data_IF_896806550336
#
_entry.id   IF_896806550336
#
_cell.length_a   1.000
_cell.length_b   1.000
_cell.length_c   1.000
_cell.angle_alpha   90.00
_cell.angle_beta   90.00
_cell.angle_gamma   90.00
#
_symmetry.space_group_name_H-M   'P 1'
#
loop_
_entity.id
_entity.type
_entity.pdbx_description
1 polymer ?
#
# COMPACT_ATOMS: atom_id res chain seq x y z
N UNK A 1 15.10 -6.75 -7.96
CA UNK A 1 16.10 -6.02 -7.29
C UNK A 1 15.54 -6.43 -6.25
N UNK A 2 16.65 -5.95 -4.81
CA UNK A 2 16.75 -6.53 -3.32
C UNK A 2 16.08 -5.62 -2.50
N UNK A 3 15.21 -4.45 -3.11
CA UNK A 3 14.20 -3.42 -2.57
C UNK A 3 13.30 -3.71 -2.26
N UNK A 4 12.42 -3.97 -3.33
CA UNK A 4 10.92 -4.63 -3.28
C UNK A 4 10.66 -5.60 -4.06
N UNK A 5 9.55 -6.45 -4.21
CA UNK A 5 8.89 -7.55 -4.65
C UNK A 5 7.64 -7.61 -5.01
N UNK A 6 7.46 -7.33 -6.30
CA UNK A 6 5.87 -6.59 -7.03
C UNK A 6 5.06 -8.74 -7.08
N UNK A 7 4.17 -8.30 -6.99
CA UNK A 7 3.53 -9.37 -6.89
C UNK A 7 1.77 -9.45 -7.25
N UNK A 8 1.21 -10.40 -8.26
CA UNK A 8 -0.11 -10.20 -8.71
C UNK A 8 -1.53 -11.19 -8.01
N UNK A 9 -2.46 -11.04 -7.45
CA UNK A 9 -3.07 -12.05 -6.63
C UNK A 9 -4.61 -11.41 -6.85
N UNK A 10 -5.17 -13.22 -7.12
CA UNK A 10 -6.27 -13.17 -7.32
C UNK A 10 -7.25 -14.01 -7.09
N UNK A 11 -8.32 -13.28 -5.90
CA UNK A 11 -8.68 -14.06 -4.46
C UNK A 11 -9.86 -13.99 -4.57
N UNK A 12 -11.00 -15.05 -4.49
CA UNK A 12 -12.15 -15.24 -3.71
C UNK A 12 -12.44 -15.87 -2.78
N UNK A 13 -11.78 -16.16 -1.87
CA UNK A 13 -11.48 -16.52 -0.46
C UNK A 13 -10.70 -15.89 0.72
N UNK A 14 -11.15 -16.24 1.38
CA UNK A 14 -10.53 -15.43 2.86
C UNK A 14 -9.10 -15.49 3.20
N UNK A 15 -8.13 -15.55 3.31
CA UNK A 15 -6.46 -15.55 3.31
C UNK A 15 -6.37 -15.96 4.65
N UNK A 16 -5.00 -16.80 5.19
CA UNK A 16 -4.62 -17.16 6.21
C UNK A 16 -4.50 -15.91 6.68
N UNK A 17 -4.27 -16.12 8.37
CA UNK A 17 -3.46 -14.84 8.89
C UNK A 17 -1.87 -14.51 8.83
N UNK A 18 -1.59 -13.77 8.57
CA UNK A 18 -0.07 -13.14 8.07
C UNK A 18 0.40 -12.06 8.43
N UNK A 19 1.84 -12.11 8.60
CA UNK A 19 2.31 -10.48 8.73
C UNK A 19 4.11 -11.02 7.48
N UNK A 20 4.39 -9.67 7.84
CA UNK A 20 5.65 -9.05 7.01
C UNK A 20 6.79 -8.82 7.75
N UNK A 21 7.40 -9.09 8.62
CA UNK A 21 8.71 -9.10 9.76
C UNK A 21 9.48 -8.35 8.99
N UNK A 22 9.63 -8.44 7.66
CA UNK A 22 11.01 -7.77 7.00
C UNK A 22 10.87 -6.23 6.55
N UNK A 23 9.24 -6.24 6.02
CA UNK A 23 9.13 -4.35 5.49
C UNK A 23 7.53 -4.19 5.46
N UNK A 24 7.78 -3.46 4.93
CA UNK A 24 6.05 -2.35 4.76
C UNK A 24 5.13 -3.10 3.17
N UNK A 25 4.26 -3.13 3.48
CA UNK A 25 3.25 -3.79 2.01
C UNK A 25 2.51 -2.41 1.78
N UNK A 26 2.51 -1.81 0.15
CA UNK A 26 1.39 -1.09 -0.49
C UNK A 26 0.95 -2.47 -1.45
N UNK A 27 -0.15 -2.28 -1.41
CA UNK A 27 -1.07 -3.03 -2.14
C UNK A 27 -2.56 -2.93 -2.81
N UNK A 28 -1.89 -2.65 -4.25
CA UNK A 28 -2.97 -1.33 -4.65
C UNK A 28 -4.51 -2.70 -5.21
N UNK A 29 -5.66 -1.79 -4.71
CA UNK A 29 -6.91 -2.76 -4.96
C UNK A 29 -7.75 -2.77 -6.44
N UNK A 30 -6.30 -3.85 -7.75
CA UNK A 30 -7.36 -3.01 -8.89
C UNK A 30 -9.14 -3.16 -9.63
N UNK A 31 -9.48 -4.56 -8.88
CA UNK A 31 -10.64 -4.45 -8.56
C UNK A 31 -11.36 -5.58 -7.46
N UNK A 32 -12.70 -5.01 -7.58
CA UNK A 32 -13.34 -6.20 -6.20
C UNK A 32 -13.43 -5.17 -5.08
N UNK A 33 -13.85 -6.04 -3.80
CA UNK A 33 -13.33 -5.41 -2.52
C UNK A 33 -13.22 -6.24 -1.43
N UNK A 34 -12.81 -5.79 -0.28
CA UNK A 34 -12.25 -6.70 0.93
C UNK A 34 -12.18 -5.99 2.13
N UNK A 35 -12.31 -6.97 3.04
CA UNK A 35 -12.47 -6.56 4.30
C UNK A 35 -11.09 -7.00 4.85
N UNK A 36 -9.54 -5.96 4.97
CA UNK A 36 -8.40 -6.64 5.38
C UNK A 36 -8.77 -6.16 6.95
N UNK A 37 -8.67 -7.13 7.93
CA UNK A 37 -8.92 -7.46 9.34
C UNK A 37 -7.38 -7.58 9.43
N UNK A 38 -6.85 -6.85 10.71
CA UNK A 38 -5.97 -6.47 11.18
C UNK A 38 -5.55 -6.14 13.06
N UNK A 39 -4.99 -6.55 13.30
CA UNK A 39 -4.53 -5.96 14.96
C UNK A 39 -5.30 -4.72 15.33
N UNK A 40 -5.05 -3.89 14.33
CA UNK A 40 -5.59 -2.21 14.60
C UNK A 40 -7.27 -2.44 14.61
N UNK A 41 -7.91 -3.08 13.96
CA UNK A 41 -8.87 -3.19 13.51
C UNK A 41 -8.95 -3.09 11.93
N UNK A 42 -10.43 -3.52 11.52
CA UNK A 42 -10.84 -3.61 9.95
C UNK A 42 -10.67 -2.55 9.41
N UNK A 43 -10.47 -2.57 7.90
CA UNK A 43 -10.26 -1.62 7.08
C UNK A 43 -11.09 -2.20 5.58
N UNK A 44 -12.24 -1.89 5.62
CA UNK A 44 -12.64 -1.72 4.50
C UNK A 44 -11.80 -1.26 2.72
N UNK A 45 -11.74 -2.34 2.13
CA UNK A 45 -11.44 -1.62 0.76
C UNK A 45 -11.85 -2.28 -0.37
N UNK A 46 -11.69 -1.11 -1.37
CA UNK A 46 -12.55 -1.18 -2.74
C UNK A 46 -11.46 -0.98 -4.22
N UNK A 47 -12.08 -0.71 -5.09
CA UNK A 47 -11.56 -0.45 -6.11
C UNK A 47 -10.37 1.01 -6.14
N UNK A 48 -9.07 0.41 -6.48
CA UNK A 48 -8.38 2.41 -6.80
C UNK A 48 -7.74 2.50 -5.05
N UNK A 49 -8.04 1.51 -4.24
CA UNK A 49 -7.65 1.19 -3.10
C UNK A 49 -5.81 1.47 -3.01
N UNK A 50 -4.73 2.43 -2.45
CA UNK A 50 -3.70 1.70 -1.88
C UNK A 50 -4.26 1.54 -0.41
N UNK A 51 -3.95 0.43 -0.32
CA UNK A 51 -3.76 -0.19 1.45
C UNK A 51 -2.19 -0.24 1.58
N UNK A 52 -2.07 0.73 2.90
CA UNK A 52 -0.77 0.38 3.59
C UNK A 52 -1.02 -0.38 4.66
N UNK A 53 0.28 -1.32 5.02
CA UNK A 53 0.06 -2.39 5.76
C UNK A 53 1.95 -2.30 6.25
N UNK A 54 1.97 -1.56 7.97
CA UNK A 54 3.34 -1.48 8.00
C UNK A 54 3.94 -2.73 8.87
N UNK A 55 5.05 -2.71 8.45
CA UNK A 55 5.49 -4.17 9.06
C UNK A 55 5.69 -5.09 10.45
N UNK A 56 5.26 -6.47 11.01
CA UNK A 56 4.64 -6.85 11.64
C UNK A 56 3.19 -7.09 12.09
N UNK A 57 2.49 -5.81 11.48
CA UNK A 57 0.87 -5.92 11.20
C UNK A 57 -0.02 -7.20 11.10
N UNK A 58 0.05 -7.77 11.99
CA UNK A 58 -0.74 -9.20 11.78
C UNK A 58 -2.36 -8.82 10.75
N UNK A 59 -2.69 -9.22 10.08
CA UNK A 59 -3.27 -9.10 8.82
C UNK A 59 -4.42 -10.25 8.52
N UNK A 60 -5.13 -10.39 7.92
CA UNK A 60 -6.36 -11.21 6.94
C UNK A 60 -6.49 -10.47 5.75
N UNK A 61 -6.80 -11.01 4.21
CA UNK A 61 -7.62 -10.41 3.72
C UNK A 61 -9.19 -11.14 3.52
N UNK A 62 -10.07 -10.33 4.14
CA UNK A 62 -11.42 -11.22 4.07
C UNK A 62 -12.17 -10.75 2.22
N UNK A 63 -12.11 -11.14 1.07
CA UNK A 63 -13.02 -10.71 -0.27
C UNK A 63 -13.93 -10.74 -0.01
N UNK A 64 -14.85 -9.67 -0.81
CA UNK A 64 -16.53 -9.24 -0.23
C UNK A 64 -16.79 -9.81 -1.31
N UNK A 65 -17.97 -10.18 -1.90
CA UNK A 65 -18.78 -10.25 -3.42
C UNK A 65 -19.65 -9.73 -2.99
N UNK A 66 -19.23 -8.01 -2.74
CA UNK A 66 -20.60 -6.89 -3.19
C UNK A 66 -20.42 -6.43 -4.22
N UNK A 67 -22.11 -6.41 -4.96
CA UNK A 67 -22.65 -6.27 -6.28
C UNK A 67 -22.00 -6.95 -7.54
N UNK A 68 -21.39 -8.14 -7.26
CA UNK A 68 -21.09 -9.03 -8.80
C UNK A 68 -19.80 -8.55 -9.05
N UNK A 69 -19.18 -7.80 -7.97
CA UNK A 69 -17.77 -6.73 -8.36
C UNK A 69 -16.58 -8.44 -9.35
N UNK A 70 -17.06 -9.64 -8.72
CA UNK A 70 -16.28 -10.58 -9.01
C UNK A 70 -14.75 -10.82 -7.85
N UNK A 71 -13.95 -11.38 -8.15
CA UNK A 71 -12.57 -11.74 -7.27
C UNK A 71 -11.90 -10.48 -7.03
N UNK A 72 -11.33 -10.91 -5.95
CA UNK A 72 -10.19 -9.52 -4.88
C UNK A 72 -9.05 -9.61 -6.44
N UNK A 73 -9.10 -8.76 -6.95
CA UNK A 73 -7.24 -8.26 -7.45
C UNK A 73 -6.55 -7.68 -7.35
N UNK A 74 -5.36 -7.83 -6.85
CA UNK A 74 -4.64 -6.76 -6.27
C UNK A 74 -3.18 -7.21 -6.44
N UNK A 75 -2.24 -5.59 -6.66
CA UNK A 75 -1.29 -5.66 -7.07
C UNK A 75 -0.62 -5.08 -5.72
N UNK A 76 0.31 -5.98 -5.03
CA UNK A 76 1.32 -5.92 -4.08
C UNK A 76 2.88 -5.44 -4.26
N UNK A 77 2.97 -4.48 -3.38
CA UNK A 77 4.43 -3.83 -3.60
C UNK A 77 4.68 -4.38 -1.82
N UNK A 78 5.65 -5.22 -1.89
CA UNK A 78 6.44 -5.45 -0.92
C UNK A 78 8.34 -4.95 -0.67
N UNK A 79 8.24 -4.14 0.39
CA UNK A 79 9.62 -3.26 0.41
C UNK A 79 10.20 -4.04 1.31
N UNK A 80 11.96 -4.12 1.69
CA UNK A 80 12.64 -4.50 2.69
C UNK A 80 12.96 -3.16 3.41
N UNK A 81 12.19 -2.28 2.99
CA UNK A 81 12.21 -1.01 4.18
C UNK A 81 10.71 -0.41 4.62
N UNK A 82 10.60 0.69 5.10
CA UNK A 82 9.62 1.59 5.25
C UNK A 82 9.02 2.16 3.91
N UNK A 83 7.68 2.27 4.17
CA UNK A 83 6.94 2.90 2.66
C UNK A 83 6.31 4.20 3.21
N UNK A 84 6.13 5.36 3.19
CA UNK A 84 5.77 6.33 3.71
C UNK A 84 5.27 7.54 2.52
N UNK A 85 4.02 8.71 2.81
CA UNK A 85 4.38 9.15 1.89
C UNK A 85 5.75 10.25 1.80
N UNK A 86 6.07 11.08 0.69
CA UNK A 86 7.22 11.72 0.34
C UNK A 86 8.15 12.33 1.31
N UNK A 87 8.43 12.64 1.78
CA UNK A 87 9.29 13.65 2.64
C UNK A 87 9.06 14.89 2.27
N UNK A 88 9.05 15.35 1.30
CA UNK A 88 8.56 16.49 0.45
C UNK A 88 7.52 16.92 0.77
N UNK A 89 6.39 16.27 1.09
CA UNK A 89 4.86 16.71 1.31
C UNK A 89 4.48 16.50 2.78
N UNK A 90 5.70 15.94 3.59
CA UNK A 90 5.63 16.76 5.06
C UNK A 90 6.55 17.82 5.86
N UNK A 91 5.95 17.98 6.90
CA UNK A 91 6.71 19.00 7.66
C UNK A 91 7.62 18.37 8.47
N UNK A 92 8.19 19.09 8.87
CA UNK A 92 9.34 18.94 9.82
C UNK A 92 8.84 17.34 11.28
N UNK A 93 7.70 18.04 11.31
CA UNK A 93 6.93 17.25 12.20
C UNK A 93 5.77 16.21 11.76
N UNK A 94 5.90 15.89 10.86
CA UNK A 94 5.32 14.86 9.65
C UNK A 94 4.04 14.85 9.42
N UNK A 95 3.44 16.16 9.40
CA UNK A 95 2.05 16.72 8.97
C UNK A 95 2.20 16.82 7.74
N UNK A 96 1.08 16.60 6.68
CA UNK A 96 0.85 16.55 5.24
C UNK A 96 1.02 18.29 5.43
N UNK A 97 2.13 18.92 4.07
CA UNK A 97 1.55 20.57 3.55
C UNK A 97 0.59 20.75 2.62
N UNK A 98 0.14 21.54 2.91
CA UNK A 98 -0.59 22.86 2.03
C UNK A 98 -0.92 22.48 0.66
N UNK A 99 0.76 22.14 -0.22
CA UNK A 99 0.69 21.82 -1.41
C UNK A 99 0.76 20.12 -1.64
N UNK A 100 0.62 19.42 -0.86
CA UNK A 100 0.70 18.32 -0.93
C UNK A 100 -0.85 17.99 -2.17
N UNK A 101 0.01 16.85 -3.21
CA UNK A 101 -1.23 15.96 -3.94
C UNK A 101 -2.22 15.16 -3.25
N UNK A 102 -2.42 15.24 -1.88
CA UNK A 102 -3.48 14.56 -0.98
C UNK A 102 -3.24 14.94 1.20
N UNK A 103 -4.15 14.98 1.44
CA UNK A 103 -4.16 15.23 3.00
C UNK A 103 -4.42 13.95 4.18
N UNK A 104 -4.31 14.35 5.19
CA UNK A 104 -4.64 13.56 6.66
C UNK A 104 -6.38 13.22 5.99
N UNK A 105 -6.98 13.38 5.72
CA UNK A 105 -8.69 13.30 5.51
C UNK A 105 -8.38 12.10 4.48
N UNK A 106 -7.66 11.86 3.66
CA UNK A 106 -8.00 11.27 2.28
C UNK A 106 -7.43 10.05 2.60
N UNK A 107 -6.79 9.86 4.18
CA UNK A 107 -6.46 8.54 4.71
C UNK A 107 -6.86 7.98 5.94
N UNK A 108 -7.32 6.80 5.31
CA UNK A 108 -8.30 6.34 6.50
C UNK A 108 -7.72 5.15 6.81
N UNK A 109 -7.85 5.16 8.25
CA UNK A 109 -7.65 4.26 9.51
C UNK A 109 -8.31 3.49 9.73
N UNK A 110 -8.04 2.26 10.60
CA UNK A 110 -9.31 1.60 11.60
C UNK A 110 -9.76 2.63 12.40
N UNK A 111 -11.31 2.54 12.19
CA UNK A 111 -12.23 3.20 13.27
C UNK A 111 -12.20 3.07 14.62
N UNK A 112 -12.28 1.46 14.63
CA UNK A 112 -12.41 0.62 15.97
C UNK A 112 -11.73 -0.69 15.84
N UNK A 113 -11.30 -1.03 17.50
CA UNK A 113 -10.68 -2.19 17.41
C UNK A 113 -11.59 -3.45 16.79
N UNK A 114 -10.52 -4.61 16.05
CA UNK A 114 -11.63 -6.14 15.96
C UNK A 114 -10.99 -6.87 16.74
N UNK A 115 -12.09 -6.95 17.86
CA UNK A 115 -11.59 -8.13 18.74
C UNK A 115 -11.91 -9.78 18.15
N UNK A 116 -11.64 -10.82 18.27
CA UNK A 116 -11.61 -12.18 18.04
C UNK A 116 -11.35 -12.89 19.05
N UNK A 117 -12.18 -14.39 19.13
CA UNK A 117 -12.04 -15.43 20.44
C UNK A 117 -11.21 -16.34 19.32
N UNK A 118 -10.34 -16.95 20.16
CA UNK A 118 -9.59 -18.37 19.16
C UNK A 118 -8.14 -18.47 20.72
N UNK A 119 -8.06 -19.94 20.47
CA UNK A 119 -6.93 -20.64 20.78
C UNK A 119 -6.05 -20.97 19.66
N UNK A 120 -4.75 -21.19 19.56
CA UNK A 120 -3.64 -21.75 18.36
C UNK A 120 -3.99 -21.37 17.16
N UNK A 121 -3.97 -19.98 17.17
CA UNK A 121 -4.46 -19.42 15.89
C UNK A 121 -2.91 -19.61 14.91
N UNK A 122 -2.86 -19.99 13.75
CA UNK A 122 -2.01 -19.77 12.71
C UNK A 122 -1.55 -18.25 12.52
N UNK A 123 -0.59 -18.15 12.45
CA UNK A 123 0.24 -16.99 11.72
C UNK A 123 1.25 -16.85 10.88
N UNK A 124 1.35 -17.00 9.61
CA UNK A 124 1.92 -17.17 8.87
C UNK A 124 3.13 -16.11 8.74
N UNK A 125 4.07 -15.93 9.20
CA UNK A 125 5.26 -15.01 9.62
C UNK A 125 6.85 -14.95 8.27
N UNK A 126 6.75 -14.07 7.40
CA UNK A 126 7.94 -13.69 6.94
C UNK A 126 8.75 -12.86 7.42
N UNK A 127 10.24 -13.67 7.68
CA UNK A 127 11.11 -12.85 8.12
C UNK A 127 12.50 -12.89 7.67
N UNK A 128 13.41 -12.34 8.15
CA UNK A 128 14.54 -12.88 7.73
C UNK A 128 15.49 -14.07 8.00
N UNK A 129 16.09 -15.10 7.82
CA UNK A 129 16.57 -16.61 8.10
C UNK A 129 17.63 -16.74 7.23
N UNK A 130 18.22 -18.23 7.34
CA UNK A 130 19.43 -18.69 6.87
C UNK A 130 18.97 -19.47 5.45
N UNK A 131 17.79 -19.03 4.86
CA UNK A 131 17.43 -19.48 3.47
C UNK A 131 18.40 -18.82 2.61
N UNK A 132 18.12 -19.30 1.46
CA UNK A 132 19.21 -18.85 -0.27
C UNK A 132 18.51 -17.38 -0.52
N UNK A 133 17.74 -16.82 -0.05
CA UNK A 133 17.29 -15.75 -0.48
C UNK A 133 17.38 -14.76 0.80
N UNK A 134 17.93 -15.18 1.85
CA UNK A 134 18.29 -14.59 2.94
C UNK A 134 16.23 -14.46 3.52
N UNK A 135 15.43 -14.61 3.22
CA UNK A 135 13.82 -14.92 3.32
C UNK A 135 13.52 -16.56 3.70
N UNK A 136 12.89 -16.35 4.73
CA UNK A 136 11.79 -17.72 5.48
C UNK A 136 10.73 -17.36 5.97
N UNK A 137 9.48 -18.64 5.59
CA UNK A 137 8.53 -18.43 6.22
C UNK A 137 8.52 -19.38 7.36
N UNK A 138 7.94 -18.49 8.54
CA UNK A 138 7.48 -19.98 9.49
C UNK A 138 6.01 -19.69 10.09
N UNK A 139 5.79 -20.80 10.85
CA UNK A 139 3.82 -20.74 10.98
C UNK A 139 4.66 -20.13 12.69
N UNK A 140 3.52 -19.17 13.46
CA UNK A 140 3.87 -18.91 14.74
C UNK A 140 2.23 -19.06 15.31
N UNK A 141 1.70 -19.95 15.96
CA UNK A 141 0.67 -20.57 16.81
C UNK A 141 0.75 -19.44 17.57
N UNK A 142 -0.24 -18.68 18.00
CA UNK A 142 -0.89 -17.78 18.99
C UNK A 142 -1.93 -18.49 19.71
N UNK A 143 -1.76 -18.94 21.25
CA UNK A 143 -2.59 -19.41 22.45
C UNK A 143 -3.32 -18.59 22.25
N UNK A 144 -3.96 -17.66 22.28
CA UNK A 144 -5.39 -16.53 21.89
C UNK A 144 -4.80 -16.43 20.80
N UNK A 145 -5.99 -15.44 21.02
CA UNK A 145 -6.44 -14.67 19.00
C UNK A 145 -5.29 -13.36 18.95
N UNK A 146 -5.10 -13.02 18.16
CA UNK A 146 -3.86 -12.24 17.88
C UNK A 146 -4.85 -10.70 17.94
N UNK A 147 -5.70 -10.68 17.90
CA UNK A 147 -6.99 -9.84 17.79
C UNK A 147 -7.59 -9.48 19.02
N UNK A 148 -6.88 -9.54 20.51
CA UNK A 148 -7.40 -9.53 21.54
C UNK A 148 -7.04 -8.28 22.21
N UNK A 149 -5.72 -7.41 21.52
CA UNK A 149 -5.75 -5.86 22.36
C UNK A 149 -6.51 -5.09 21.53
N UNK A 150 -6.83 -4.03 22.47
CA UNK A 150 -6.97 -2.61 21.59
C UNK A 150 -5.74 -2.11 21.30
N UNK A 151 -5.30 -1.52 20.05
CA UNK A 151 -4.49 -1.37 18.63
C UNK A 151 -4.14 -0.65 19.56
N UNK A 152 -3.07 -0.24 19.14
CA UNK A 152 -1.73 0.78 19.11
C UNK A 152 -2.09 1.89 18.46
N UNK A 153 -1.98 3.48 19.62
CA UNK A 153 -2.33 4.77 18.55
C UNK A 153 -1.13 5.58 18.11
N UNK A 154 -0.35 4.85 17.64
CA UNK A 154 0.60 5.69 17.32
C UNK A 154 0.85 6.08 15.51
N UNK A 155 2.05 6.08 15.24
CA UNK A 155 2.48 6.57 14.01
C UNK A 155 2.36 6.06 12.90
N UNK A 156 2.38 4.20 13.10
CA UNK A 156 2.96 3.50 12.49
C UNK A 156 1.53 2.30 12.43
N UNK A 157 0.55 2.61 11.62
CA UNK A 157 -0.52 1.90 11.68
C UNK A 157 -1.29 1.48 10.04
N UNK A 158 -1.90 0.56 9.83
CA UNK A 158 -2.31 0.02 8.46
C UNK A 158 -3.43 1.58 8.09
N UNK A 159 -3.31 2.18 6.61
CA UNK A 159 -4.83 2.86 6.43
C UNK A 159 -4.83 2.42 5.18
N UNK A 160 -5.96 2.65 4.33
CA UNK A 160 -5.94 2.97 3.22
C UNK A 160 -5.92 4.33 2.15
N UNK A 161 -5.15 4.46 0.84
CA UNK A 161 -5.44 5.59 0.56
C UNK A 161 -6.49 5.57 -0.91
N UNK A 162 -7.35 6.17 -1.60
CA UNK A 162 -7.75 5.89 -3.01
C UNK A 162 -6.91 6.62 -3.84
N UNK A 163 -6.70 6.61 -5.34
CA UNK A 163 -6.31 6.65 -6.19
C UNK A 163 -6.81 8.17 -6.60
N UNK A 164 -8.08 7.75 -6.62
CA UNK A 164 -8.92 8.92 -7.32
C UNK A 164 -8.75 10.45 -6.47
N UNK A 165 -8.39 10.37 -4.87
CA UNK A 165 -8.40 11.61 -4.14
C UNK A 165 -7.02 11.71 -3.97
N UNK A 166 -5.80 11.69 -5.14
CA UNK A 166 -4.70 12.02 -5.52
C UNK A 166 -4.57 13.14 -6.25
N UNK A 167 -4.26 14.58 -5.89
CA UNK A 167 -4.76 15.93 -6.86
C UNK A 167 -2.76 16.15 -7.29
N UNK A 168 -2.48 15.75 -8.04
CA UNK A 168 -0.80 15.67 -8.33
C UNK A 168 -0.68 17.48 -9.30
N UNK A 169 0.08 18.34 -9.15
CA UNK A 169 0.70 19.10 -9.33
C UNK A 169 0.08 19.61 -10.55
N UNK A 170 -0.58 20.24 -11.25
CA UNK A 170 -0.25 20.80 -13.11
C UNK A 170 0.90 21.71 -13.35
N UNK A 171 1.70 21.29 -13.97
CA UNK A 171 3.18 21.99 -14.44
C UNK A 171 2.70 23.06 -15.58
N UNK A 172 3.61 24.03 -15.64
CA UNK A 172 3.18 24.74 -17.14
C UNK A 172 4.12 24.65 -18.30
N UNK A 173 4.99 23.55 -18.28
CA UNK A 173 5.81 23.59 -19.08
C UNK A 173 6.13 21.78 -19.65
N UNK A 174 6.66 21.05 -18.47
CA UNK A 174 7.01 20.17 -18.05
C UNK A 174 6.62 19.49 -16.75
N UNK A 175 6.22 18.48 -16.25
CA UNK A 175 5.91 17.88 -15.12
C UNK A 175 7.17 16.56 -14.74
N UNK A 176 7.82 16.60 -13.85
CA UNK A 176 9.08 15.37 -13.69
C UNK A 176 8.54 14.23 -13.11
N UNK A 177 8.69 13.28 -13.35
CA UNK A 177 8.00 12.68 -12.24
C UNK A 177 7.59 12.17 -10.90
N UNK A 178 8.22 13.40 -10.21
CA UNK A 178 8.43 13.45 -8.56
C UNK A 178 6.23 14.24 -8.50
N UNK A 179 5.85 14.81 -9.91
CA UNK A 179 4.90 15.09 -9.27
C UNK A 179 4.12 14.25 -9.53
N UNK A 180 3.99 12.59 -10.04
CA UNK A 180 3.09 11.40 -9.92
C UNK A 180 3.09 10.54 -9.21
N UNK A 181 4.66 11.18 -7.78
CA UNK A 181 4.23 9.96 -6.84
C UNK A 181 3.95 10.25 -5.54
N UNK A 182 3.32 8.87 -5.32
CA UNK A 182 2.31 9.19 -3.82
C UNK A 182 2.64 8.11 -2.63
N UNK A 183 4.18 7.73 -3.33
CA UNK A 183 4.68 7.01 -1.69
C UNK A 183 5.91 6.62 -1.88
N UNK A 184 7.23 6.48 -1.20
CA UNK A 184 8.64 6.39 -1.36
C UNK A 184 8.98 5.40 -0.57
N UNK A 185 9.68 4.65 -0.38
CA UNK A 185 10.99 3.56 0.31
C UNK A 185 12.35 3.91 -0.58
N UNK A 186 12.98 2.91 0.21
CA UNK A 186 14.22 2.86 -0.01
C UNK A 186 14.46 2.62 -0.65
N UNK A 187 15.51 3.43 -2.05
CA UNK A 187 15.14 3.19 -3.70
C UNK A 187 14.77 2.80 -4.65
N UNK A 188 13.21 3.46 -3.69
CA UNK A 188 12.16 3.17 -5.28
C UNK A 188 11.19 4.27 -4.97
N UNK A 189 10.31 4.69 -5.74
CA UNK A 189 9.16 5.19 -5.46
C UNK A 189 7.75 4.59 -6.10
N UNK A 190 6.99 5.18 -5.91
CA UNK A 190 5.77 4.25 -6.63
C UNK A 190 4.82 5.58 -6.66
N UNK A 191 4.08 5.77 -8.02
CA UNK A 191 3.90 6.51 -8.43
C UNK A 191 2.40 6.35 -9.03
N UNK A 192 1.32 7.23 -9.61
CA UNK A 192 0.23 6.96 -9.86
C UNK A 192 -0.21 8.28 -11.00
N UNK A 193 -0.18 7.65 -12.20
CA UNK A 193 -0.63 8.69 -13.60
C UNK A 193 -2.17 8.86 -13.64
N UNK A 194 -2.68 9.50 -12.98
CA UNK A 194 -4.08 9.57 -12.90
C UNK A 194 -4.92 10.78 -14.17
N UNK A 195 -5.71 10.42 -14.43
CA UNK A 195 -6.68 11.20 -15.97
C UNK A 195 -6.24 12.87 -15.33
N UNK A 196 -6.25 13.57 -16.33
CA UNK A 196 -5.78 15.29 -15.66
C UNK A 196 -5.14 15.69 -16.87
N UNK A 197 -5.61 17.18 -16.97
CA UNK A 197 -4.35 18.30 -17.52
C UNK A 197 -3.13 17.70 -17.13
N UNK A 198 -2.01 17.50 -17.73
CA UNK A 198 -0.77 17.46 -17.78
C UNK A 198 0.21 18.99 -17.51
N UNK A 199 -1.02 19.58 -18.69
CA UNK A 199 0.18 20.96 -19.14
C UNK A 199 -0.88 22.17 -19.49
N UNK A 200 -0.39 23.10 -19.00
CA UNK A 200 -1.47 24.54 -19.77
C UNK A 200 -0.30 25.55 -21.01
N UNK A 201 0.62 24.94 -20.98
CA UNK A 201 1.31 25.80 -21.82
C UNK A 201 1.47 25.03 -23.40
N UNK A 202 1.57 26.53 -24.31
CA UNK A 202 1.56 26.23 -25.19
C UNK A 202 2.74 25.26 -25.98
N UNK A 203 4.44 24.61 -25.23
CA UNK A 203 4.90 24.68 -25.73
C UNK A 203 5.56 23.47 -24.42
N UNK A 204 4.21 22.68 -23.92
CA UNK A 204 4.11 21.87 -23.22
C UNK A 204 4.49 20.55 -23.67
N UNK A 205 5.72 19.49 -22.56
CA UNK A 205 5.80 18.23 -23.26
C UNK A 205 5.21 17.25 -22.84
N UNK A 206 4.26 16.82 -23.79
CA UNK A 206 2.87 15.60 -23.85
C UNK A 206 3.81 14.31 -22.94
N UNK A 207 3.03 13.84 -22.18
CA UNK A 207 2.77 13.02 -21.36
C UNK A 207 2.16 11.72 -21.74
N UNK A 208 2.92 10.40 -21.47
CA UNK A 208 4.04 9.74 -21.49
C UNK A 208 4.49 10.25 -22.58
N UNK A 209 6.18 10.34 -22.74
CA UNK A 209 7.44 10.72 -23.73
C UNK A 209 8.08 9.40 -24.17
N UNK A 210 8.78 9.78 -25.11
CA UNK A 210 10.10 8.38 -25.15
C UNK A 210 11.41 8.92 -24.43
N UNK A 211 11.80 8.05 -23.28
CA UNK A 211 12.74 8.05 -22.40
C UNK A 211 13.27 7.06 -21.97
N UNK A 212 14.05 6.71 -21.37
CA UNK A 212 14.93 5.78 -20.62
C UNK A 212 15.68 6.06 -19.65
N UNK A 213 15.31 4.85 -19.20
CA UNK A 213 16.15 5.17 -17.13
C UNK A 213 17.51 3.64 -17.63
N UNK A 214 18.59 4.81 -16.95
CA UNK A 214 19.86 3.87 -17.17
C UNK A 214 20.22 3.34 -15.70
N UNK A 215 19.92 3.75 -14.90
CA UNK A 215 20.29 3.59 -13.76
C UNK A 215 19.28 3.12 -12.30
N UNK A 216 17.71 2.49 -13.07
CA UNK A 216 16.98 2.59 -12.44
C UNK A 216 15.52 1.64 -13.62
N UNK A 217 15.32 0.50 -12.72
CA UNK A 217 13.78 -0.12 -13.15
C UNK A 217 12.91 0.68 -12.86
N UNK A 218 12.32 0.49 -14.17
CA UNK A 218 10.36 0.74 -13.89
C UNK A 218 9.81 -0.25 -14.25
N UNK A 219 8.45 -0.31 -13.18
CA UNK A 219 7.25 -1.25 -13.73
C UNK A 219 6.02 -0.73 -13.80
N UNK A 220 5.46 -0.57 -15.14
CA UNK A 220 4.24 0.12 -14.99
C UNK A 220 3.33 -0.72 -15.30
N UNK A 221 1.89 -0.56 -14.45
CA UNK A 221 1.28 -1.41 -13.92
C UNK A 221 0.02 -0.29 -14.68
N UNK A 222 -1.20 -0.90 -15.90
CA UNK A 222 -1.87 -0.58 -16.42
C UNK A 222 -3.39 -1.10 -15.96
N UNK A 223 -4.33 0.02 -15.33
CA UNK A 223 -5.93 -0.06 -15.04
C UNK A 223 -6.65 0.56 -16.09
N UNK A 224 -7.53 -0.21 -16.19
CA UNK A 224 -9.19 -0.06 -16.90
C UNK A 224 -10.32 0.62 -16.07
#
# INVERSE_FOLDING_TARGET
NGDVRISYAVSDTTSPYYRNAIGDECVYVESGSAVVETVFGALPVRQGDFVMLPRTTIHRWVPQDVDGSGPLRTYAIEANSHIAPPKRYLSRFGQLLEHSPYCERDLHGPTKPLLAEGSDVEVLTKHRGNGPSGIVGSTVVHTTHPFDVVGWDGCLYPYTFNVSDFEPITGRVHQPPPAHQVFEGNNFVICAFVPRKVDYHPLAIPVPYYHSNVDSDEVMFYVD
#
